data_IF_323423442907
#
_entry.id   IF_323423442907
#
_cell.length_a   1.000
_cell.length_b   1.000
_cell.length_c   1.000
_cell.angle_alpha   90.00
_cell.angle_beta   90.00
_cell.angle_gamma   90.00
#
_symmetry.space_group_name_H-M   'P 1'
#
loop_
_entity.id
_entity.type
_entity.pdbx_description
1 polymer ?
#
# COMPACT_ATOMS: atom_id res chain seq x y z
N UNK A 1 6.76 -23.03 -17.34
CA UNK A 1 7.13 -22.38 -15.57
C UNK A 1 6.35 -21.20 -15.45
N UNK A 2 5.91 -21.57 -14.32
CA UNK A 2 4.99 -20.20 -13.65
C UNK A 2 5.49 -18.88 -13.26
N UNK A 3 5.39 -17.85 -13.91
CA UNK A 3 6.19 -16.81 -13.23
C UNK A 3 5.06 -16.33 -12.51
N UNK A 4 5.82 -16.52 -10.81
CA UNK A 4 5.02 -15.57 -10.18
C UNK A 4 5.13 -14.37 -10.20
N UNK A 5 3.82 -13.62 -10.24
CA UNK A 5 3.65 -12.02 -10.08
C UNK A 5 4.25 -11.82 -9.29
N UNK A 6 5.09 -10.93 -9.34
CA UNK A 6 5.67 -10.14 -8.10
C UNK A 6 4.67 -9.09 -7.22
N UNK A 7 5.20 -9.06 -5.93
CA UNK A 7 4.09 -8.12 -5.15
C UNK A 7 4.24 -6.47 -5.94
N UNK A 8 3.11 -5.85 -5.92
CA UNK A 8 2.98 -4.85 -6.47
C UNK A 8 2.85 -3.85 -5.66
N UNK A 9 3.28 -2.50 -5.42
CA UNK A 9 3.34 -1.33 -4.56
C UNK A 9 3.11 -0.27 -5.75
N UNK A 10 2.41 0.65 -5.23
CA UNK A 10 1.92 1.96 -5.83
C UNK A 10 2.85 3.35 -5.26
N UNK A 11 3.83 3.69 -5.69
CA UNK A 11 4.25 4.91 -4.99
C UNK A 11 4.07 5.84 -5.59
N UNK A 12 2.83 7.16 -4.51
CA UNK A 12 2.78 8.64 -5.08
C UNK A 12 3.09 9.38 -4.33
N UNK A 13 3.77 10.63 -4.80
CA UNK A 13 4.73 11.37 -4.70
C UNK A 13 4.56 12.57 -5.28
N UNK A 14 4.74 13.69 -5.10
CA UNK A 14 4.60 15.07 -6.40
C UNK A 14 6.47 15.29 -6.50
N UNK A 15 7.30 14.83 -5.51
CA UNK A 15 8.05 15.12 -5.89
C UNK A 15 9.11 13.86 -6.13
N UNK A 16 10.04 13.97 -7.75
CA UNK A 16 10.24 13.11 -8.59
C UNK A 16 11.55 12.16 -7.74
N UNK A 17 12.30 13.21 -7.13
CA UNK A 17 13.87 12.61 -6.83
C UNK A 17 13.33 11.83 -5.39
N UNK A 18 12.28 12.10 -4.73
CA UNK A 18 11.87 11.13 -3.48
C UNK A 18 11.23 9.73 -4.18
N UNK A 19 10.24 9.69 -5.00
CA UNK A 19 9.92 8.70 -5.75
C UNK A 19 10.55 7.59 -6.42
N UNK A 20 11.41 8.45 -6.84
CA UNK A 20 12.43 7.71 -7.65
C UNK A 20 13.57 6.81 -6.54
N UNK A 21 13.87 7.81 -5.63
CA UNK A 21 14.68 6.78 -4.60
C UNK A 21 13.52 5.73 -4.02
N UNK A 22 12.62 6.13 -3.40
CA UNK A 22 11.49 5.15 -3.05
C UNK A 22 11.53 3.43 -4.26
N UNK A 23 10.97 4.37 -5.47
CA UNK A 23 11.16 3.26 -6.35
C UNK A 23 12.24 2.20 -6.50
N UNK A 24 13.33 3.08 -6.53
CA UNK A 24 14.83 2.25 -6.32
C UNK A 24 14.46 1.16 -5.32
N UNK A 25 14.83 1.59 -3.93
CA UNK A 25 14.48 0.82 -2.63
C UNK A 25 13.85 -0.21 -3.04
N UNK A 26 12.29 0.16 -3.08
CA UNK A 26 11.50 -1.27 -3.06
C UNK A 26 11.83 -2.46 -4.49
N UNK A 27 12.26 -2.12 -5.35
CA UNK A 27 12.53 -2.77 -6.61
C UNK A 27 13.90 -3.74 -6.33
N UNK A 28 14.87 -3.26 -5.44
CA UNK A 28 15.82 -3.63 -4.89
C UNK A 28 15.64 -4.77 -4.46
N UNK A 29 14.44 -4.73 -3.15
CA UNK A 29 14.27 -5.55 -2.47
C UNK A 29 13.19 -6.69 -2.90
N UNK A 30 12.76 -6.62 -4.18
CA UNK A 30 12.16 -7.55 -4.64
C UNK A 30 10.70 -7.09 -5.15
N UNK A 31 10.03 -6.12 -5.01
CA UNK A 31 8.43 -5.36 -5.56
C UNK A 31 8.77 -5.09 -7.10
N UNK A 32 7.70 -5.03 -7.45
CA UNK A 32 7.41 -4.25 -8.68
C UNK A 32 7.31 -3.17 -8.36
N UNK A 33 7.16 -1.61 -8.98
CA UNK A 33 6.85 -0.34 -8.35
C UNK A 33 5.97 0.18 -9.42
N UNK A 34 5.00 0.89 -9.08
CA UNK A 34 4.26 1.67 -10.27
C UNK A 34 4.59 3.05 -9.40
N UNK A 35 4.73 3.80 -10.27
CA UNK A 35 4.51 5.81 -9.70
C UNK A 35 3.91 6.10 -10.25
N UNK A 36 3.13 7.08 -9.67
CA UNK A 36 2.07 8.65 -9.58
C UNK A 36 2.82 9.74 -8.75
N UNK A 37 2.68 10.99 -9.84
CA UNK A 37 3.27 12.40 -9.34
C UNK A 37 1.98 13.00 -8.68
N UNK A 38 1.09 12.69 -8.60
CA UNK A 38 -0.02 12.86 -7.73
C UNK A 38 -1.45 12.13 -7.70
N UNK A 39 -2.36 12.54 -6.83
CA UNK A 39 -3.09 11.95 -6.43
C UNK A 39 -4.37 10.83 -7.61
N UNK A 40 -4.89 11.98 -8.75
CA UNK A 40 -5.53 11.62 -9.46
C UNK A 40 -4.84 10.76 -10.61
N UNK A 41 -3.69 10.52 -10.97
CA UNK A 41 -2.95 9.53 -11.74
C UNK A 41 -2.58 8.28 -10.88
N UNK A 42 -2.75 8.79 -9.15
CA UNK A 42 -2.31 7.37 -8.37
C UNK A 42 -3.79 6.94 -8.07
N UNK A 43 -4.95 6.90 -8.42
CA UNK A 43 -6.12 6.60 -8.20
C UNK A 43 -6.40 5.40 -9.65
N UNK A 44 -5.92 6.66 -10.00
CA UNK A 44 -6.16 5.59 -12.10
C UNK A 44 -4.94 4.43 -11.92
N UNK A 45 -3.97 4.28 -11.56
CA UNK A 45 -3.29 3.55 -11.52
C UNK A 45 -3.50 2.20 -10.54
N UNK A 46 -4.60 2.58 -9.37
CA UNK A 46 -4.82 2.22 -8.54
C UNK A 46 -5.85 0.75 -9.06
N UNK A 47 -7.07 1.70 -9.49
CA UNK A 47 -8.45 1.04 -10.69
C UNK A 47 -7.57 0.20 -11.47
N UNK A 48 -6.44 0.55 -12.23
CA UNK A 48 -6.04 -0.14 -13.65
C UNK A 48 -5.51 -0.85 -13.30
N UNK A 49 -4.37 -1.45 -12.66
CA UNK A 49 -3.49 -2.48 -11.72
C UNK A 49 -3.93 -3.55 -10.58
N UNK A 50 -2.99 -4.51 -10.31
CA UNK A 50 -3.30 -5.07 -9.35
C UNK A 50 -2.47 -4.96 -8.61
N UNK A 51 -2.56 -3.96 -7.67
CA UNK A 51 -1.66 -3.27 -6.50
C UNK A 51 -1.85 -3.18 -5.10
N UNK A 52 -0.57 -4.14 -4.27
CA UNK A 52 -1.03 -4.94 -2.96
C UNK A 52 -0.71 -4.33 -2.17
N UNK A 53 -0.33 -3.12 -2.65
CA UNK A 53 0.35 -1.76 -1.02
C UNK A 53 0.63 -0.94 -1.98
N UNK A 54 0.10 0.61 -1.18
CA UNK A 54 0.51 2.06 -1.39
C UNK A 54 1.23 2.76 -0.54
N UNK A 55 2.35 3.17 -1.19
CA UNK A 55 3.22 4.39 -0.43
C UNK A 55 2.51 5.77 -0.94
N UNK A 56 1.82 6.49 0.40
CA UNK A 56 0.95 7.83 -0.29
C UNK A 56 1.86 8.71 0.57
N UNK A 57 2.60 9.89 -0.37
CA UNK A 57 2.76 11.06 0.23
C UNK A 57 1.56 11.99 0.78
N UNK A 58 1.70 12.68 1.61
CA UNK A 58 0.63 13.25 2.66
C UNK A 58 0.74 14.37 1.83
N UNK A 59 2.07 15.47 1.79
CA UNK A 59 1.72 16.83 0.76
C UNK A 59 1.49 16.89 -0.30
N UNK A 60 0.78 16.92 -1.39
CA UNK A 60 0.65 17.30 -2.74
C UNK A 60 0.12 18.17 -3.19
N UNK A 61 0.04 19.26 -4.54
CA UNK A 61 -0.72 19.93 -4.85
C UNK A 61 -1.91 19.51 -4.94
N UNK A 62 -3.36 20.43 -4.58
CA UNK A 62 -4.43 20.11 -5.55
C UNK A 62 -4.98 18.93 -4.50
N UNK A 63 -4.50 18.23 -4.17
CA UNK A 63 -5.23 17.04 -3.18
C UNK A 63 -3.88 16.80 -2.06
N UNK A 64 -4.29 16.68 -0.77
CA UNK A 64 -3.35 16.09 -0.14
C UNK A 64 -3.97 14.30 -0.18
N UNK A 65 -2.86 13.86 0.83
CA UNK A 65 -2.98 12.32 0.63
C UNK A 65 -3.96 11.66 1.80
N UNK A 66 -4.34 12.50 2.93
CA UNK A 66 -5.02 11.98 3.64
C UNK A 66 -6.80 11.75 2.46
N UNK A 67 -6.76 12.52 1.43
CA UNK A 67 -8.26 12.89 0.81
C UNK A 67 -7.78 11.78 -0.44
N UNK A 68 -6.50 11.36 -1.08
CA UNK A 68 -6.43 10.61 -1.95
C UNK A 68 -6.75 8.97 -1.54
N UNK A 69 -6.05 8.91 0.13
CA UNK A 69 -6.32 7.65 0.97
C UNK A 69 -8.13 7.34 1.02
N UNK A 70 -8.74 8.45 1.21
CA UNK A 70 -9.98 7.99 1.69
C UNK A 70 -10.64 7.22 -0.07
N UNK A 71 -10.57 7.90 -0.74
CA UNK A 71 -10.88 8.07 -2.31
C UNK A 71 -10.01 5.94 -3.16
N UNK A 72 -9.43 5.86 -2.08
CA UNK A 72 -8.44 4.82 -2.37
C UNK A 72 -9.13 3.50 -1.61
N UNK A 73 -9.60 3.56 -0.24
CA UNK A 73 -10.15 3.00 0.13
C UNK A 73 -11.40 2.47 -0.03
N UNK A 74 -12.44 3.38 -0.69
CA UNK A 74 -13.88 3.35 -1.17
C UNK A 74 -13.62 2.41 -2.09
N UNK A 75 -12.35 2.77 -3.21
CA UNK A 75 -11.94 1.87 -4.50
C UNK A 75 -12.02 0.62 -4.07
N UNK A 76 -10.76 0.55 -3.19
CA UNK A 76 -10.35 -0.96 -2.85
C UNK A 76 -9.71 -1.01 -1.40
N UNK A 77 -11.16 -0.93 -0.63
CA UNK A 77 -11.01 -1.00 0.98
C UNK A 77 -9.79 -2.28 1.33
N UNK A 78 -9.38 -3.15 0.76
CA UNK A 78 -8.20 -4.63 1.10
C UNK A 78 -7.06 -4.01 0.93
N UNK A 79 -6.86 -2.74 0.23
CA UNK A 79 -5.20 -2.49 -0.27
C UNK A 79 -4.77 -1.97 0.78
N UNK A 80 -3.93 -2.15 1.60
CA UNK A 80 -2.73 -0.95 2.90
C UNK A 80 -2.75 -0.09 2.39
N UNK A 81 -2.37 1.39 2.92
CA UNK A 81 -1.87 2.57 2.57
C UNK A 81 -0.82 3.02 3.88
N UNK A 82 0.60 3.21 3.59
CA UNK A 82 1.10 4.01 4.26
C UNK A 82 1.71 5.44 3.55
N UNK A 83 0.89 6.28 4.69
CA UNK A 83 1.04 7.77 4.53
C UNK A 83 2.42 8.03 4.97
N UNK A 84 3.17 8.71 3.87
CA UNK A 84 4.74 9.48 4.23
C UNK A 84 4.45 10.63 4.39
N UNK A 85 5.25 11.52 5.52
CA UNK A 85 5.04 13.10 5.92
C UNK A 85 6.19 13.28 6.23
N UNK A 86 6.66 14.50 5.73
CA UNK A 86 7.67 15.30 6.45
C UNK A 86 7.55 15.91 7.65
N UNK A 87 6.25 16.64 7.91
CA UNK A 87 6.34 16.80 9.12
C UNK A 87 5.80 16.04 9.99
N UNK A 88 5.63 16.62 11.46
CA UNK A 88 5.13 15.95 12.26
C UNK A 88 4.00 15.36 12.74
N UNK A 89 3.56 14.69 13.82
CA UNK A 89 2.27 13.95 13.86
C UNK A 89 1.08 14.28 13.12
N UNK A 90 0.23 13.80 12.52
CA UNK A 90 -0.91 14.25 12.36
C UNK A 90 -2.28 14.03 13.14
N UNK A 91 -3.43 14.70 13.30
CA UNK A 91 -4.62 14.84 13.87
C UNK A 91 -5.18 13.28 13.39
N UNK A 92 -5.76 12.39 14.05
CA UNK A 92 -6.54 10.92 13.60
C UNK A 92 -7.21 11.11 12.69
N UNK A 93 -8.54 12.49 12.34
CA UNK A 93 -8.98 12.81 11.24
C UNK A 93 -8.36 12.66 10.40
N UNK A 94 -6.96 12.97 10.04
CA UNK A 94 -6.30 12.66 9.01
C UNK A 94 -5.90 11.39 8.45
N UNK A 95 -5.59 10.51 9.33
CA UNK A 95 -5.13 9.42 9.31
C UNK A 95 -6.40 7.73 8.99
N UNK A 96 -7.54 8.24 9.14
CA UNK A 96 -8.74 6.91 9.37
C UNK A 96 -8.97 6.48 8.36
N UNK A 97 -8.07 6.84 7.23
CA UNK A 97 -8.12 5.69 5.88
C UNK A 97 -6.75 5.02 5.42
N UNK A 98 -6.37 5.19 6.37
CA UNK A 98 -4.70 5.00 6.57
C UNK A 98 -4.02 4.03 7.48
N UNK A 99 -3.39 2.74 6.76
CA UNK A 99 -3.24 1.48 8.07
C UNK A 99 -2.08 1.92 8.45
N UNK A 100 -1.11 3.23 8.14
CA UNK A 100 0.36 3.01 8.50
C UNK A 100 0.38 4.77 8.37
N UNK A 101 1.01 5.31 9.35
CA UNK A 101 1.46 6.57 9.03
C UNK A 101 3.37 6.53 9.41
N UNK A 102 4.01 6.87 8.32
CA UNK A 102 5.95 7.40 8.62
C UNK A 102 6.28 8.35 8.28
N UNK A 103 6.75 8.51 9.27
CA UNK A 103 7.69 9.95 8.91
C UNK A 103 8.83 9.90 7.74
N UNK A 104 9.02 10.68 6.59
CA UNK A 104 10.08 10.48 5.96
C UNK A 104 11.64 10.55 6.67
N UNK A 105 11.66 11.23 7.97
CA UNK A 105 13.00 11.28 8.50
C UNK A 105 13.62 9.75 8.80
N UNK A 106 12.27 9.14 9.12
CA UNK A 106 12.85 7.40 9.39
C UNK A 106 14.07 6.73 7.95
N UNK A 107 14.48 6.12 8.40
CA UNK A 107 15.69 4.90 7.73
C UNK A 107 14.71 4.26 6.76
N UNK A 108 15.51 4.20 5.80
CA UNK A 108 14.53 3.05 4.34
C UNK A 108 14.09 2.00 5.08
N UNK A 109 14.71 1.15 5.91
CA UNK A 109 14.40 -0.07 6.52
C UNK A 109 13.17 0.06 6.88
N UNK A 110 12.68 1.10 7.50
CA UNK A 110 11.04 1.24 8.41
C UNK A 110 10.55 0.92 7.02
N UNK A 111 10.42 2.23 6.61
CA UNK A 111 9.13 1.70 5.00
C UNK A 111 9.27 0.21 4.61
N UNK A 112 9.94 -0.39 4.60
CA UNK A 112 10.43 -1.83 3.95
C UNK A 112 9.81 -2.70 5.12
N UNK A 113 10.21 -2.45 6.30
CA UNK A 113 9.43 -3.65 7.60
C UNK A 113 8.10 -3.18 7.59
N UNK A 114 8.00 -2.29 7.22
CA UNK A 114 5.96 -1.64 7.48
C UNK A 114 5.71 -2.26 6.93
N UNK A 115 6.06 -2.43 5.09
CA UNK A 115 5.65 -2.81 4.18
C UNK A 115 5.43 -4.39 4.09
N UNK A 116 6.32 -5.08 4.94
CA UNK A 116 6.26 -6.32 5.15
C UNK A 116 5.02 -6.59 5.90
N UNK A 117 5.33 -5.89 7.02
CA UNK A 117 4.07 -6.24 7.91
C UNK A 117 2.79 -6.40 7.83
N UNK A 118 2.21 -5.12 6.82
CA UNK A 118 1.10 -4.68 5.91
C UNK A 118 0.50 -5.84 5.03
N UNK A 119 1.47 -6.51 3.94
CA UNK A 119 1.34 -7.40 3.25
C UNK A 119 1.34 -8.70 3.66
N UNK A 120 2.02 -8.66 4.91
CA UNK A 120 1.73 -9.77 5.71
C UNK A 120 0.23 -10.16 6.18
N UNK A 121 -0.39 -8.83 6.91
CA UNK A 121 -1.34 -9.05 7.43
C UNK A 121 -2.68 -8.82 6.67
N UNK A 122 -2.48 -8.60 5.34
CA UNK A 122 -3.73 -8.23 4.33
C UNK A 122 -4.69 -9.20 3.84
N UNK A 123 -5.63 -9.03 4.27
CA UNK A 123 -6.75 -10.51 3.52
C UNK A 123 -6.11 -11.06 2.26
N UNK A 124 -6.21 -12.05 2.21
CA UNK A 124 -5.45 -13.38 1.06
C UNK A 124 -6.68 -12.97 -0.11
N UNK A 125 -6.43 -13.41 -1.10
CA UNK A 125 -7.28 -13.48 -2.24
C UNK A 125 -8.25 -14.03 -1.84
N UNK A 126 -9.55 -13.85 -2.88
CA UNK A 126 -11.27 -14.63 -2.32
C UNK A 126 -10.76 -15.86 -2.51
N UNK A 127 -10.00 -16.56 -3.60
CA UNK A 127 -9.99 -18.29 -3.38
C UNK A 127 -9.33 -18.41 -2.60
N UNK A 128 -7.96 -17.88 -1.94
CA UNK A 128 -7.19 -18.37 -0.71
C UNK A 128 -8.30 -18.36 0.62
N UNK A 129 -8.76 -17.05 0.85
CA UNK A 129 -9.77 -16.98 1.99
C UNK A 129 -10.90 -18.57 1.89
N UNK A 130 -11.57 -18.57 0.22
CA UNK A 130 -12.99 -19.24 0.76
C UNK A 130 -11.64 -20.35 0.95
N UNK A 131 -10.77 -21.01 0.54
CA UNK A 131 -10.27 -22.53 0.28
C UNK A 131 -10.22 -22.50 1.81
N UNK A 132 -9.48 -21.69 2.82
CA UNK A 132 -9.42 -21.53 4.60
C UNK A 132 -10.42 -21.88 4.96
N UNK A 133 -11.50 -21.50 4.48
CA UNK A 133 -12.93 -21.43 5.24
C UNK A 133 -13.63 -22.83 4.64
N UNK A 134 -13.32 -23.46 3.53
CA UNK A 134 -13.46 -24.67 3.58
C UNK A 134 -12.68 -25.88 4.21
N UNK A 135 -11.59 -25.57 4.33
CA UNK A 135 -10.52 -26.37 5.15
C UNK A 135 -10.96 -26.72 6.58
N UNK A 136 -11.31 -25.07 7.30
CA UNK A 136 -11.41 -25.38 8.46
C UNK A 136 -12.87 -26.30 9.20
N UNK A 137 -13.62 -25.87 8.12
CA UNK A 137 -15.47 -26.35 8.64
C UNK A 137 -14.86 -28.02 8.16
N UNK A 138 -14.36 -28.75 7.55
CA UNK A 138 -14.05 -30.23 6.96
C UNK A 138 -13.50 -30.52 8.35
N UNK A 139 -12.55 -29.66 8.71
CA UNK A 139 -11.15 -30.19 10.24
C UNK A 139 -12.18 -30.06 11.55
N UNK A 140 -13.03 -29.43 11.56
CA UNK A 140 -14.07 -29.29 12.67
C UNK A 140 -15.07 -30.48 12.17
N UNK A 141 -15.47 -31.23 11.53
CA UNK A 141 -16.66 -31.68 11.12
C UNK A 141 -15.70 -33.30 11.58
N UNK A 142 -14.62 -33.99 11.87
CA UNK A 142 -13.90 -34.90 12.02
C UNK A 142 -13.97 -34.91 13.28
N UNK A 143 -13.69 -34.29 14.05
CA UNK A 143 -13.69 -34.31 15.77
C UNK A 143 -14.90 -34.43 16.26
#
# INVERSE_FOLDING_TARGET
MTSRLKTTILCVDDHWSGLISRKMLLESNGYQVLVATGGDEGLRLLLSHSVDAVVLDYQMPGMNGDVVAVKMKRAKSHVPIVLLSAYGPLPQSKLDAVDTFLSKSHPPKILLSTLQDLLNRRPRPFFSRWFNTWRSRNEGARQ
#
